data_IF_342986434462
#
_entry.id   IF_342986434462
#
_cell.length_a   1.000
_cell.length_b   1.000
_cell.length_c   1.000
_cell.angle_alpha   90.00
_cell.angle_beta   90.00
_cell.angle_gamma   90.00
#
_symmetry.space_group_name_H-M   'P 1'
#
loop_
_entity.id
_entity.type
_entity.pdbx_description
1 polymer ?
#
# COMPACT_ATOMS: atom_id res chain seq x y z
N UNK A 1 -2.14 28.96 -18.15
CA UNK A 1 -2.73 27.55 -17.17
C UNK A 1 -3.17 26.30 -18.02
N UNK A 2 -3.06 26.71 -19.58
CA UNK A 2 -3.31 25.40 -20.59
C UNK A 2 -2.26 24.18 -20.52
N UNK A 3 -0.68 24.62 -20.44
CA UNK A 3 0.51 23.98 -20.05
C UNK A 3 0.56 23.21 -19.09
N UNK A 4 0.14 23.86 -17.92
CA UNK A 4 -0.16 22.85 -16.40
C UNK A 4 -1.11 21.55 -16.53
N UNK A 5 -2.17 22.56 -17.02
CA UNK A 5 -3.41 21.12 -17.05
C UNK A 5 -3.08 19.93 -18.38
N UNK A 6 -2.00 20.23 -19.16
CA UNK A 6 -1.59 19.67 -20.07
C UNK A 6 -0.66 18.12 -19.80
N UNK A 7 0.13 18.95 -18.43
CA UNK A 7 0.91 17.97 -17.73
C UNK A 7 0.58 17.14 -16.35
N UNK A 8 -0.32 17.82 -15.92
CA UNK A 8 -0.89 17.41 -14.48
C UNK A 8 -1.35 15.89 -14.77
N UNK A 9 -1.48 15.23 -15.72
CA UNK A 9 -2.07 14.08 -15.84
C UNK A 9 -0.80 13.17 -15.91
N UNK A 10 0.20 13.90 -16.41
CA UNK A 10 1.45 13.22 -16.27
C UNK A 10 2.38 13.05 -14.72
N UNK A 11 2.30 13.91 -14.18
CA UNK A 11 2.26 14.46 -12.77
C UNK A 11 1.50 13.19 -11.98
N UNK A 12 0.47 13.38 -12.36
CA UNK A 12 -0.19 12.76 -11.49
C UNK A 12 0.13 10.93 -11.66
N UNK A 13 0.50 10.48 -12.67
CA UNK A 13 0.71 9.42 -12.76
C UNK A 13 1.98 8.90 -12.59
N UNK A 14 2.93 9.99 -12.48
CA UNK A 14 4.36 9.79 -11.56
C UNK A 14 4.53 9.54 -10.26
N UNK A 15 4.03 10.42 -9.44
CA UNK A 15 3.46 10.40 -8.00
C UNK A 15 2.57 9.10 -7.71
N UNK A 16 2.04 8.52 -8.36
CA UNK A 16 1.28 7.15 -8.32
C UNK A 16 2.46 6.15 -7.96
N UNK A 17 3.35 6.54 -9.00
CA UNK A 17 4.42 5.08 -9.61
C UNK A 17 5.69 5.46 -8.74
N UNK A 18 5.57 6.92 -8.43
CA UNK A 18 6.73 7.12 -7.01
C UNK A 18 6.24 6.86 -6.00
N UNK A 19 5.01 6.75 -5.73
CA UNK A 19 4.30 6.11 -4.43
C UNK A 19 4.75 5.02 -4.06
N UNK A 20 4.42 3.90 -5.01
CA UNK A 20 4.57 2.51 -5.55
C UNK A 20 5.79 1.85 -4.97
N UNK A 21 7.01 2.75 -5.76
CA UNK A 21 7.74 1.99 -5.54
C UNK A 21 8.86 2.30 -4.25
N UNK A 22 8.65 3.68 -3.87
CA UNK A 22 8.68 4.00 -2.51
C UNK A 22 8.10 2.89 -1.37
N UNK A 23 6.93 2.82 -1.63
CA UNK A 23 6.05 1.86 -0.43
C UNK A 23 6.71 0.57 -1.05
N UNK A 24 7.18 0.14 -2.01
CA UNK A 24 7.46 -1.61 -2.04
C UNK A 24 9.37 -1.11 -1.89
N UNK A 25 9.99 -0.18 -2.09
CA UNK A 25 11.39 -0.24 -0.91
C UNK A 25 11.08 -0.49 0.50
N UNK A 26 10.18 0.43 1.11
CA UNK A 26 9.98 0.54 2.27
C UNK A 26 9.69 -1.28 2.90
N UNK A 27 9.26 -1.82 2.44
CA UNK A 27 8.25 -2.89 2.46
C UNK A 27 9.28 -4.07 2.37
N UNK A 28 10.04 -3.88 1.46
CA UNK A 28 11.45 -4.69 1.05
C UNK A 28 12.13 -4.98 2.15
N UNK A 29 13.08 -3.61 3.01
CA UNK A 29 13.38 -3.37 3.94
C UNK A 29 13.05 -3.52 5.28
N UNK A 30 11.41 -3.23 5.75
CA UNK A 30 10.87 -3.92 7.05
C UNK A 30 10.68 -5.53 7.02
N UNK A 31 10.19 -6.15 5.94
CA UNK A 31 10.12 -7.61 5.94
C UNK A 31 11.44 -8.45 6.31
N UNK A 32 12.81 -7.31 5.89
CA UNK A 32 13.69 -8.24 6.40
C UNK A 32 14.12 -7.96 8.05
N UNK A 33 13.69 -6.91 8.56
CA UNK A 33 13.75 -6.94 10.17
C UNK A 33 12.24 -7.21 10.55
N UNK A 34 11.31 -8.11 10.27
CA UNK A 34 10.11 -8.13 10.78
C UNK A 34 10.19 -9.80 10.82
N UNK A 35 10.77 -10.51 9.91
CA UNK A 35 11.09 -11.80 10.14
C UNK A 35 11.96 -12.47 11.16
N UNK A 36 13.52 -11.45 11.31
CA UNK A 36 14.28 -11.99 12.42
C UNK A 36 13.30 -11.25 14.07
N UNK A 37 12.73 -10.56 13.76
CA UNK A 37 12.01 -10.52 15.20
C UNK A 37 10.47 -10.81 15.24
N UNK A 38 9.87 -11.85 14.65
CA UNK A 38 8.69 -12.08 14.89
C UNK A 38 8.43 -12.81 16.37
N UNK A 39 9.06 -13.68 16.70
CA UNK A 39 8.34 -14.12 17.95
C UNK A 39 9.34 -13.65 19.38
N UNK A 40 9.60 -11.68 19.16
CA UNK A 40 10.03 -11.62 20.00
C UNK A 40 9.03 -10.78 20.84
N UNK A 41 8.60 -9.91 22.38
CA UNK A 41 7.61 -10.03 23.12
C UNK A 41 7.53 -8.32 22.59
N UNK A 42 8.39 -7.62 21.65
CA UNK A 42 7.63 -6.07 21.13
C UNK A 42 7.23 -6.38 19.68
N UNK A 43 7.39 -7.59 19.30
CA UNK A 43 6.86 -7.84 17.79
C UNK A 43 5.58 -7.14 17.13
N UNK A 44 4.43 -6.95 18.42
CA UNK A 44 3.68 -6.24 17.75
C UNK A 44 3.61 -4.89 17.65
N UNK A 45 4.42 -4.30 19.02
CA UNK A 45 4.25 -2.94 18.87
C UNK A 45 5.59 -2.38 17.18
N UNK A 46 6.21 -3.62 17.21
CA UNK A 46 7.59 -3.06 16.06
C UNK A 46 6.33 -3.20 15.03
N UNK A 47 5.44 -4.09 14.51
CA UNK A 47 4.24 -4.06 13.38
C UNK A 47 3.40 -3.08 13.56
N UNK A 48 2.95 -2.57 14.57
CA UNK A 48 2.39 -1.36 14.34
C UNK A 48 2.97 -0.44 13.97
N UNK A 49 4.71 0.15 14.80
CA UNK A 49 5.21 1.04 14.17
C UNK A 49 5.33 1.02 12.84
N UNK A 50 5.65 -0.08 12.36
CA UNK A 50 5.80 -0.56 10.84
C UNK A 50 4.45 -0.24 9.81
N UNK A 51 3.48 -0.34 10.39
CA UNK A 51 1.99 -0.29 9.95
C UNK A 51 1.86 1.50 9.51
N UNK A 52 2.36 2.20 10.82
CA UNK A 52 2.33 2.84 11.27
C UNK A 52 2.81 4.15 9.76
N UNK A 53 3.93 3.52 9.97
CA UNK A 53 4.79 4.35 8.78
C UNK A 53 4.26 3.93 7.31
N UNK A 54 3.98 2.92 6.96
CA UNK A 54 3.36 2.73 5.59
C UNK A 54 2.60 3.51 5.35
N UNK A 55 1.37 3.22 6.49
CA UNK A 55 0.55 4.04 6.08
C UNK A 55 0.51 5.75 5.88
N UNK A 56 1.84 6.15 6.77
CA UNK A 56 2.18 7.79 6.85
C UNK A 56 2.87 8.18 5.44
N UNK A 57 3.71 7.12 4.78
CA UNK A 57 3.99 6.96 3.20
C UNK A 57 2.92 6.64 2.35
N UNK A 58 1.73 6.04 2.27
CA UNK A 58 0.83 6.29 1.26
C UNK A 58 0.45 7.34 1.71
N UNK A 59 -0.39 8.18 2.47
CA UNK A 59 -1.19 9.21 2.84
C UNK A 59 -0.25 10.08 2.26
N UNK A 60 0.92 10.29 2.70
CA UNK A 60 1.62 11.48 2.05
C UNK A 60 2.37 11.62 0.51
N UNK A 61 2.81 10.41 0.22
CA UNK A 61 3.19 10.33 -1.68
C UNK A 61 1.94 10.06 -2.05
N UNK A 62 0.42 9.93 -1.84
CA UNK A 62 -0.75 9.62 -2.82
C UNK A 62 -1.56 10.97 -2.15
N UNK A 63 -1.03 11.99 -1.80
CA UNK A 63 -1.07 13.56 -1.48
C UNK A 63 -1.44 14.20 -2.84
N UNK A 64 -0.19 14.28 -3.11
CA UNK A 64 -0.25 15.27 -4.37
C UNK A 64 -0.65 14.78 -5.48
N UNK A 65 -0.87 13.37 -5.78
CA UNK A 65 -1.70 13.35 -6.59
C UNK A 65 -3.00 13.31 -6.71
N UNK A 66 -3.44 13.42 -5.25
CA UNK A 66 -4.96 14.01 -4.91
C UNK A 66 -5.11 15.26 -5.33
N UNK A 67 -4.34 15.67 -5.00
CA UNK A 67 -4.35 17.34 -4.99
C UNK A 67 -4.11 17.63 -6.57
N UNK A 68 -4.01 17.07 -7.62
CA UNK A 68 -3.89 17.31 -8.70
C UNK A 68 -5.43 16.57 -9.90
N UNK A 69 -5.54 15.66 -8.98
CA UNK A 69 -7.00 15.26 -9.28
C UNK A 69 -8.15 16.20 -9.05
N UNK A 70 -8.22 16.94 -7.56
CA UNK A 70 -9.04 17.62 -7.00
C UNK A 70 -9.07 19.29 -7.55
N UNK A 71 -7.71 19.57 -7.70
CA UNK A 71 -7.86 21.34 -7.94
C UNK A 71 -7.42 21.47 -9.08
N UNK A 72 -7.11 20.30 -10.06
CA UNK A 72 -7.10 20.55 -11.69
C UNK A 72 -7.89 20.32 -12.49
N UNK A 73 -8.44 18.92 -12.03
CA UNK A 73 -9.70 18.12 -12.87
C UNK A 73 -10.74 18.00 -11.76
N UNK A 74 -10.86 18.77 -10.90
CA UNK A 74 -12.31 18.73 -9.93
C UNK A 74 -13.06 17.37 -9.68
N UNK A 75 -12.25 16.20 -10.11
CA UNK A 75 -12.70 14.97 -9.45
C UNK A 75 -13.19 15.03 -8.10
N UNK A 76 -14.18 14.06 -8.11
CA UNK A 76 -14.65 14.10 -6.26
C UNK A 76 -13.65 13.36 -5.92
N UNK A 77 -13.66 13.65 -4.11
CA UNK A 77 -12.81 13.34 -3.01
C UNK A 77 -12.75 11.78 -2.59
N UNK A 78 -14.08 11.35 -3.08
CA UNK A 78 -13.98 9.82 -3.16
C UNK A 78 -13.12 8.88 -3.94
N UNK A 79 -13.63 9.51 -5.41
CA UNK A 79 -12.83 8.78 -6.51
C UNK A 79 -11.14 8.55 -6.34
N UNK A 80 -11.02 10.13 -6.33
CA UNK A 80 -9.52 10.14 -6.55
C UNK A 80 -8.83 9.87 -4.85
N UNK A 81 -9.62 9.07 -4.03
CA UNK A 81 -9.20 8.15 -2.78
C UNK A 81 -9.00 6.90 -2.75
N UNK A 82 -9.42 6.40 -4.11
CA UNK A 82 -9.65 5.00 -4.54
C UNK A 82 -8.13 4.54 -4.37
N UNK A 83 -7.23 4.88 -4.88
CA UNK A 83 -5.64 4.31 -5.30
C UNK A 83 -5.18 4.11 -3.79
N UNK A 84 -5.27 4.88 -2.72
CA UNK A 84 -4.78 5.21 -1.60
C UNK A 84 -5.70 4.16 -0.53
N UNK A 85 -7.04 4.04 -1.13
CA UNK A 85 -7.46 2.96 -0.33
C UNK A 85 -7.23 1.90 -0.65
N UNK A 86 -6.64 1.24 -2.08
CA UNK A 86 -6.31 0.03 -2.00
C UNK A 86 -5.40 -0.40 -1.86
N UNK A 87 -4.23 0.64 -1.43
CA UNK A 87 -3.06 0.26 -1.02
C UNK A 87 -2.86 -0.20 0.30
N UNK A 88 -3.42 1.27 1.05
CA UNK A 88 -3.81 0.70 2.26
C UNK A 88 -4.60 -0.56 3.11
N UNK A 89 -5.92 -1.04 2.25
CA UNK A 89 -6.02 -2.28 2.64
C UNK A 89 -5.41 -3.43 2.28
N UNK A 90 -4.31 -3.48 1.29
CA UNK A 90 -3.19 -4.13 0.91
C UNK A 90 -2.14 -4.38 2.18
N UNK A 91 -1.97 -3.51 2.68
CA UNK A 91 -1.07 -2.80 3.67
C UNK A 91 -1.63 -3.30 4.96
N UNK A 92 -2.79 -3.24 5.52
CA UNK A 92 -3.51 -3.86 6.55
C UNK A 92 -3.78 -5.33 6.42
N UNK A 93 -3.77 -6.20 5.28
CA UNK A 93 -4.24 -7.29 5.06
C UNK A 93 -2.78 -8.02 5.19
N UNK A 94 -1.95 -7.41 4.74
CA UNK A 94 -0.27 -8.19 4.84
C UNK A 94 -0.05 -8.09 6.40
N UNK A 95 0.18 -7.15 7.29
CA UNK A 95 0.26 -7.01 8.38
C UNK A 95 -0.28 -7.52 9.31
N UNK A 96 -1.71 -7.18 9.44
CA UNK A 96 -3.00 -7.88 9.94
C UNK A 96 -2.82 -9.06 9.88
N UNK A 97 -2.42 -10.30 8.90
CA UNK A 97 -2.19 -11.00 8.12
C UNK A 97 -1.22 -11.92 9.79
N UNK A 98 0.01 -11.44 9.31
CA UNK A 98 1.37 -11.19 10.07
C UNK A 98 1.16 -11.30 11.62
N UNK A 99 0.29 -10.69 12.41
CA UNK A 99 0.04 -10.57 13.49
C UNK A 99 -1.02 -11.29 14.09
N UNK A 100 -1.69 -11.79 13.27
CA UNK A 100 -2.39 -13.21 13.23
C UNK A 100 -2.04 -14.54 13.17
N UNK A 101 -1.02 -14.50 12.06
CA UNK A 101 0.47 -15.85 11.98
C UNK A 101 1.08 -16.09 13.70
N UNK A 102 1.48 -14.64 14.25
CA UNK A 102 2.11 -14.34 15.63
C UNK A 102 1.70 -14.93 16.35
N UNK A 103 -0.09 -14.92 16.28
CA UNK A 103 -1.16 -15.08 17.55
C UNK A 103 -0.91 -17.18 17.21
N UNK A 104 -1.55 -17.45 16.20
CA UNK A 104 -1.40 -19.02 16.07
C UNK A 104 -0.23 -19.11 16.41
N UNK A 105 1.19 -18.49 16.51
CA UNK A 105 1.78 -19.33 17.29
C UNK A 105 2.56 -19.08 18.59
N UNK A 106 1.77 -18.23 19.28
CA UNK A 106 2.26 -17.45 20.83
C UNK A 106 2.84 -18.97 21.66
N UNK A 107 2.50 -20.29 21.48
CA UNK A 107 2.79 -21.37 22.17
C UNK A 107 4.30 -21.59 22.03
N UNK A 108 4.65 -21.86 20.14
CA UNK A 108 5.37 -21.84 19.65
C UNK A 108 6.37 -21.11 20.12
N UNK A 109 6.43 -19.72 20.15
CA UNK A 109 7.27 -18.77 20.44
C UNK A 109 7.46 -18.76 21.84
N UNK A 110 7.31 -18.82 22.54
CA UNK A 110 7.12 -19.43 24.25
C UNK A 110 7.81 -20.31 24.38
N UNK A 111 8.09 -20.93 24.11
CA UNK A 111 9.01 -22.34 24.22
C UNK A 111 10.38 -22.53 23.46
N UNK A 112 10.53 -21.83 22.41
CA UNK A 112 11.73 -21.86 22.12
C UNK A 112 13.10 -20.92 21.93
N UNK A 113 14.32 -20.89 21.62
CA UNK A 113 15.15 -19.45 22.05
C UNK A 113 14.96 -18.60 20.56
N UNK A 114 14.96 -17.12 21.16
CA UNK A 114 14.27 -16.37 20.01
C UNK A 114 15.18 -16.82 18.86
N UNK A 115 16.19 -16.74 18.77
CA UNK A 115 17.09 -16.91 16.85
C UNK A 115 17.02 -18.22 16.64
N UNK A 116 16.24 -18.80 16.80
CA UNK A 116 16.55 -19.94 15.73
C UNK A 116 15.12 -20.65 15.32
N UNK A 117 14.23 -20.33 15.14
CA UNK A 117 12.52 -20.66 15.35
C UNK A 117 12.38 -20.41 13.46
N UNK A 118 13.48 -20.27 11.94
CA UNK A 118 12.58 -19.83 10.88
C UNK A 118 12.07 -21.06 10.02
N UNK A 119 12.23 -21.78 10.79
CA UNK A 119 11.34 -23.43 10.19
C UNK A 119 10.00 -24.02 10.88
N UNK A 120 9.53 -23.63 11.56
CA UNK A 120 8.38 -24.84 12.36
C UNK A 120 7.22 -23.91 12.30
N UNK A 121 6.81 -22.68 12.03
CA UNK A 121 5.54 -21.75 12.28
C UNK A 121 4.92 -22.41 11.45
N UNK A 122 3.57 -22.67 11.97
CA UNK A 122 2.15 -22.96 11.43
C UNK A 122 1.75 -21.99 10.79
N UNK A 123 1.78 -22.13 9.03
CA UNK A 123 0.98 -21.09 8.07
C UNK A 123 -0.04 -21.83 7.63
N UNK A 124 -1.24 -21.62 8.07
CA UNK A 124 -2.57 -21.93 7.60
C UNK A 124 -2.84 -21.35 6.31
N UNK A 125 -2.68 -22.55 5.18
CA UNK A 125 -2.73 -22.63 3.67
C UNK A 125 -4.00 -21.23 3.23
N UNK A 126 -5.09 -21.21 4.33
CA UNK A 126 -6.15 -20.37 4.03
C UNK A 126 -5.71 -18.85 4.00
N UNK A 127 -5.02 -18.68 5.00
CA UNK A 127 -3.93 -17.47 5.62
C UNK A 127 -3.12 -16.91 4.68
N UNK A 128 -2.24 -17.82 4.00
CA UNK A 128 -1.30 -17.50 2.83
C UNK A 128 -2.31 -17.38 1.69
N UNK A 129 -3.02 -18.24 1.32
CA UNK A 129 -4.04 -18.01 0.50
C UNK A 129 -4.84 -16.14 0.37
N UNK A 130 -5.02 -16.15 1.75
CA UNK A 130 -6.16 -14.66 1.38
C UNK A 130 -5.32 -13.75 1.56
N UNK A 131 -3.55 -13.65 1.80
CA UNK A 131 -2.71 -12.87 1.90
C UNK A 131 -2.39 -12.27 0.37
N UNK A 132 -1.86 -13.49 -0.03
CA UNK A 132 -1.70 -13.54 -1.42
C UNK A 132 -2.34 -13.16 -2.38
N UNK A 133 -3.48 -13.54 -2.57
CA UNK A 133 -5.13 -13.32 -3.15
C UNK A 133 -5.26 -11.71 -2.59
N UNK A 134 -5.66 -11.14 -1.89
CA UNK A 134 -5.95 -10.30 -1.18
C UNK A 134 -4.98 -9.12 -1.70
N UNK A 135 -3.49 -9.61 -1.94
CA UNK A 135 -2.35 -8.44 -2.13
C UNK A 135 -2.60 -8.57 -3.93
N UNK A 136 -2.88 -9.64 -4.33
CA UNK A 136 -2.92 -9.38 -6.04
C UNK A 136 -4.10 -8.28 -6.39
N UNK A 137 -5.42 -9.34 -4.96
CA UNK A 137 -6.71 -7.79 -5.42
C UNK A 137 -6.22 -6.35 -4.99
N UNK A 138 -5.39 -6.15 -3.93
CA UNK A 138 -5.41 -4.72 -3.71
C UNK A 138 -4.41 -3.72 -5.04
N UNK A 139 -3.31 -4.82 -5.41
CA UNK A 139 -2.50 -4.14 -6.50
C UNK A 139 -3.00 -3.84 -7.75
N UNK A 140 -4.26 -4.97 -8.41
CA UNK A 140 -4.72 -4.48 -9.47
C UNK A 140 -6.22 -3.52 -9.09
N UNK A 141 -6.27 -3.34 -7.97
CA UNK A 141 -7.80 -2.31 -7.82
C UNK A 141 -6.70 -0.97 -7.86
N UNK A 142 -5.92 -1.03 -7.41
CA UNK A 142 -4.74 0.36 -7.44
C UNK A 142 -4.17 0.56 -8.89
N UNK A 143 -3.92 -0.35 -9.30
CA UNK A 143 -3.46 -0.07 -10.94
C UNK A 143 -4.87 0.27 -11.62
N UNK A 144 -5.59 -0.29 -11.54
CA UNK A 144 -6.80 -0.03 -12.51
C UNK A 144 -7.40 1.36 -12.04
N UNK A 145 -7.55 1.76 -10.71
CA UNK A 145 -8.23 3.19 -10.62
C UNK A 145 -7.27 3.89 -10.67
N UNK A 146 -5.61 3.93 -11.21
CA UNK A 146 -4.92 4.86 -11.43
C UNK A 146 -4.82 4.72 -12.44
N UNK A 147 -4.92 3.98 -13.42
CA UNK A 147 -5.00 4.05 -15.13
C UNK A 147 -5.92 4.76 -15.20
N UNK A 148 -7.34 4.46 -14.67
CA UNK A 148 -8.90 5.34 -15.11
C UNK A 148 -8.56 6.83 -14.65
N UNK A 149 -8.12 7.09 -13.40
CA UNK A 149 -8.25 8.70 -13.28
C UNK A 149 -7.15 8.88 -13.81
N UNK A 150 -6.26 8.52 -14.69
CA UNK A 150 -4.98 9.05 -15.44
C UNK A 150 -5.83 9.09 -17.07
N UNK A 151 -6.55 8.34 -17.36
CA UNK A 151 -7.23 8.51 -18.79
C UNK A 151 -8.74 9.82 -18.58
N UNK A 152 -9.44 9.93 -17.69
CA UNK A 152 -10.16 10.74 -17.50
C UNK A 152 -9.60 12.23 -17.11
N UNK A 153 -8.33 12.13 -16.01
CA UNK A 153 -7.66 13.09 -16.62
C UNK A 153 -6.90 14.01 -17.86
N UNK A 154 -6.36 12.82 -18.70
CA UNK A 154 -6.19 13.19 -20.09
C UNK A 154 -7.54 13.67 -20.88
N UNK A 155 -8.88 12.98 -20.72
CA UNK A 155 -9.85 13.38 -21.63
C UNK A 155 -10.04 14.85 -21.07
N UNK A 156 -10.34 14.86 -19.89
CA UNK A 156 -10.36 16.69 -19.35
C UNK A 156 -9.23 17.61 -19.46
N UNK A 157 -8.21 17.24 -20.14
CA UNK A 157 -6.97 17.97 -20.54
C UNK A 157 -7.05 18.84 -21.38
N UNK A 158 -7.18 17.88 -22.40
CA UNK A 158 -8.13 17.77 -23.75
C UNK A 158 -9.20 17.99 -24.45
N UNK A 159 -10.67 18.08 -23.78
CA UNK A 159 -11.59 18.11 -24.08
C UNK A 159 -11.84 19.44 -24.47
N UNK A 160 -11.11 20.41 -23.44
CA UNK A 160 -11.45 21.78 -23.10
C UNK A 160 -10.48 22.79 -24.00
N UNK A 161 -10.48 22.13 -25.14
CA UNK A 161 -10.01 22.83 -26.56
C UNK A 161 -11.33 23.46 -27.15
N UNK A 162 -12.28 23.25 -27.43
CA UNK A 162 -13.17 23.44 -28.26
C UNK A 162 -14.42 24.28 -27.82
N UNK A 163 -14.64 25.26 -26.97
CA UNK A 163 -14.98 26.02 -25.99
C UNK A 163 -14.53 27.70 -26.19
#
# INVERSE_FOLDING_TARGET
MILLRRLAPFGYLALQLGAAYLLALYLVIAGFGLRDSFCYPDYPTTIAKVLCFAIGICALTHLPGFAILKWVFVISPHKAAIPCVAVTSGIILLFGGDLFLRALNETHCAVGPWGLQDNSIIKPIWLEALIEYGMKIAALLWLLSTVWLFIVSLKCAFTTQDA
#
